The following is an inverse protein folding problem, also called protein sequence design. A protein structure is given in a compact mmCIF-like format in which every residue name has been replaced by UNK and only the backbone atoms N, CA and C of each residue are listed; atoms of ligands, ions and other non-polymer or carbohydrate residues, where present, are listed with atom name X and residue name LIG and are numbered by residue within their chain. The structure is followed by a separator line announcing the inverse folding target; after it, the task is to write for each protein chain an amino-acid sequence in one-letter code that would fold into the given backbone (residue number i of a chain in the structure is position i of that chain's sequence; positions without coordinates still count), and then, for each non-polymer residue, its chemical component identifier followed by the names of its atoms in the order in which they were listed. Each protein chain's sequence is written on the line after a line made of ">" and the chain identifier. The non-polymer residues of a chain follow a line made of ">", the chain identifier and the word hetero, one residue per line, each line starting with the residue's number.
data_IF_073830531413
#
_entry.id   IF_073830531413
#
_cell.length_a   1.000
_cell.length_b   1.000
_cell.length_c   1.000
_cell.angle_alpha   90.00
_cell.angle_beta   90.00
_cell.angle_gamma   90.00
#
_symmetry.space_group_name_H-M   'P 1'
#
loop_
_entity.id
_entity.type
_entity.pdbx_description
1 polymer ?
#
# COMPACT_ATOMS: atom_id res chain seq x y z
N UNK A 1 -12.05 5.08 10.17
CA UNK A 1 -11.28 3.73 9.10
C UNK A 1 -11.88 3.28 8.25
N UNK A 2 -11.13 3.10 6.73
CA UNK A 2 -12.78 2.69 5.85
C UNK A 2 -12.38 1.16 5.62
N UNK A 3 -13.82 1.05 5.54
CA UNK A 3 -14.15 -0.61 4.95
C UNK A 3 -14.00 -0.81 3.67
N UNK A 4 -12.89 -0.25 3.06
CA UNK A 4 -12.59 -0.71 1.27
C UNK A 4 -12.81 -2.19 1.22
N UNK A 5 -13.11 -3.01 0.30
CA UNK A 5 -12.89 -4.43 -0.40
C UNK A 5 -12.07 -4.04 -1.53
N UNK A 6 -11.12 -5.61 -1.84
CA UNK A 6 -10.46 -4.96 -2.99
C UNK A 6 -10.88 -6.51 -3.65
N UNK A 7 -12.28 -6.83 -4.32
CA UNK A 7 -12.51 -8.27 -5.00
C UNK A 7 -11.49 -8.66 -5.99
N UNK A 8 -11.08 -7.43 -7.27
CA UNK A 8 -10.28 -7.42 -7.96
C UNK A 8 -9.01 -7.84 -8.06
N UNK A 9 -8.50 -8.40 -6.65
CA UNK A 9 -7.23 -9.05 -6.28
C UNK A 9 -8.01 -10.18 -5.42
N UNK A 10 -9.31 -10.53 -5.51
CA UNK A 10 -9.80 -11.84 -4.75
C UNK A 10 -9.69 -11.99 -3.13
N UNK A 11 -9.71 -10.50 -2.35
CA UNK A 11 -9.68 -10.34 -1.08
C UNK A 11 -10.94 -9.18 -1.15
N UNK A 12 -12.25 -10.03 -0.73
CA UNK A 12 -13.74 -9.44 -0.88
C UNK A 12 -13.76 -9.02 0.81
N UNK A 13 -13.30 -9.48 1.46
CA UNK A 13 -13.44 -8.85 2.97
C UNK A 13 -12.80 -7.29 2.74
N UNK A 14 -13.52 -6.69 3.91
CA UNK A 14 -12.88 -4.99 4.21
C UNK A 14 -11.34 -5.19 5.07
N UNK A 15 -10.71 -3.73 4.23
CA UNK A 15 -9.80 -3.90 4.48
C UNK A 15 -9.13 -3.91 5.95
N UNK A 16 -9.76 -2.70 6.69
CA UNK A 16 -9.59 -2.24 8.15
C UNK A 16 -9.80 -3.38 9.06
N UNK A 17 -10.97 -4.52 9.39
CA UNK A 17 -11.09 -5.28 9.91
C UNK A 17 -9.62 -6.46 9.68
N UNK A 18 -9.23 -6.56 8.12
CA UNK A 18 -8.55 -7.61 7.81
C UNK A 18 -7.37 -7.24 8.54
N UNK A 19 -6.59 -5.70 8.12
CA UNK A 19 -5.65 -5.64 9.17
C UNK A 19 -5.29 -5.68 11.08
N UNK A 20 -6.46 -5.97 11.34
CA UNK A 20 -6.28 -6.22 12.77
C UNK A 20 -6.35 -8.23 12.47
N UNK A 21 -5.07 -8.64 12.13
CA UNK A 21 -5.07 -9.56 11.76
C UNK A 21 -5.36 -11.00 12.58
N UNK A 22 -4.53 -10.31 14.22
CA UNK A 22 -4.46 -11.18 15.15
C UNK A 22 -3.66 -12.15 15.05
N UNK A 23 -2.39 -12.34 14.23
CA UNK A 23 -1.90 -14.01 13.15
C UNK A 23 -2.64 -15.04 13.01
N UNK A 24 -3.53 -14.33 12.98
CA UNK A 24 -4.55 -15.98 11.31
C UNK A 24 -3.78 -15.45 10.71
N UNK A 25 -3.42 -16.71 10.01
CA UNK A 25 -2.65 -17.00 8.64
C UNK A 25 -3.20 -16.08 7.27
N UNK A 26 -4.65 -16.81 6.98
CA UNK A 26 -4.95 -16.19 6.20
C UNK A 26 -5.36 -14.66 5.91
N UNK A 27 -5.77 -13.93 7.22
CA UNK A 27 -6.18 -12.66 6.95
C UNK A 27 -4.37 -11.70 6.61
N UNK A 28 -3.68 -12.72 7.41
CA UNK A 28 -2.04 -12.09 7.32
C UNK A 28 -1.40 -12.03 5.64
N UNK A 29 -2.13 -13.22 4.67
CA UNK A 29 -2.00 -13.47 3.51
C UNK A 29 -2.80 -12.14 2.82
N UNK A 30 -3.95 -12.15 2.85
CA UNK A 30 -4.69 -11.27 2.48
C UNK A 30 -4.22 -9.75 2.53
N UNK A 31 -4.07 -9.48 4.03
CA UNK A 31 -3.52 -8.01 4.05
C UNK A 31 -1.92 -7.73 3.25
N UNK A 32 -1.16 -8.74 2.96
CA UNK A 32 -0.02 -8.62 2.23
C UNK A 32 -0.78 -8.54 1.14
N UNK A 33 -1.74 -9.47 0.05
CA UNK A 33 -1.70 -9.22 -1.04
C UNK A 33 -2.65 -7.89 -1.12
N UNK A 34 -3.28 -7.18 -0.51
CA UNK A 34 -3.53 -5.62 -0.44
C UNK A 34 -2.66 -4.71 -0.64
N UNK A 35 -1.54 -5.01 0.59
CA UNK A 35 -0.16 -4.19 0.48
C UNK A 35 0.65 -4.17 -0.76
N UNK A 36 0.93 -5.37 -1.53
CA UNK A 36 1.26 -5.47 -2.40
C UNK A 36 0.64 -5.00 -3.65
N UNK A 37 -0.84 -5.23 -3.59
CA UNK A 37 -1.57 -4.16 -5.03
C UNK A 37 -1.55 -2.64 -4.63
N UNK A 38 -1.08 -2.18 -3.26
CA UNK A 38 -0.66 -0.92 -3.06
C UNK A 38 0.12 -0.68 -3.62
N UNK A 39 1.37 -1.08 -3.68
CA UNK A 39 3.05 -0.95 -4.36
C UNK A 39 2.80 -0.71 -5.50
N UNK A 40 1.78 -1.30 -6.29
CA UNK A 40 1.63 -0.90 -7.26
C UNK A 40 1.80 -0.17 -8.03
N UNK A 41 0.76 0.48 -7.24
CA UNK A 41 0.60 2.07 -7.46
C UNK A 41 1.33 3.28 -7.15
N UNK A 42 2.19 3.11 -6.09
CA UNK A 42 3.74 3.43 -6.02
C UNK A 42 4.23 3.58 -6.74
N UNK A 43 4.92 2.06 -7.88
CA UNK A 43 5.82 1.78 -8.55
C UNK A 43 4.86 2.57 -10.16
N UNK A 44 3.79 2.44 -10.16
CA UNK A 44 3.36 3.23 -11.28
C UNK A 44 3.15 4.94 -11.33
N UNK A 45 3.58 5.82 -10.02
CA UNK A 45 3.69 7.10 -9.76
C UNK A 45 5.33 7.14 -9.85
N UNK A 46 6.34 5.95 -9.36
CA UNK A 46 7.81 6.67 -9.76
C UNK A 46 8.01 6.65 -11.34
N UNK A 47 7.57 5.65 -11.92
CA UNK A 47 7.35 5.52 -13.54
C UNK A 47 6.81 6.15 -14.55
N UNK A 48 5.74 7.30 -13.81
CA UNK A 48 5.28 8.45 -14.24
C UNK A 48 5.98 9.71 -14.01
N UNK A 49 6.79 9.60 -12.98
CA UNK A 49 7.93 10.67 -12.57
C UNK A 49 8.90 10.49 -13.56
N UNK A 50 9.62 9.25 -13.76
CA UNK A 50 10.99 9.22 -14.23
C UNK A 50 10.72 9.45 -15.77
N UNK A 51 8.96 9.49 -16.27
CA UNK A 51 8.84 9.28 -17.96
C UNK A 51 8.80 10.98 -18.06
N UNK A 52 8.42 12.10 -17.05
CA UNK A 52 8.69 13.46 -17.21
C UNK A 52 10.26 13.50 -17.59
N UNK A 53 10.46 14.02 -18.79
CA UNK A 53 12.06 15.15 -18.93
C UNK A 53 12.18 16.12 -18.43
N UNK A 54 13.04 16.57 -17.74
CA UNK A 54 13.56 17.61 -17.47
C UNK A 54 14.84 18.23 -17.84
N UNK A 55 15.69 19.35 -17.64
CA UNK A 55 16.70 19.59 -18.44
C UNK A 55 18.11 18.76 -18.05
N UNK A 56 18.37 18.13 -16.45
CA UNK A 56 19.09 17.33 -16.47
C UNK A 56 18.75 16.18 -15.75
N UNK A 57 17.74 15.50 -16.43
CA UNK A 57 17.08 14.30 -15.88
C UNK A 57 16.05 13.71 -15.85
N UNK A 58 15.47 13.31 -15.44
CA UNK A 58 13.94 13.35 -15.00
C UNK A 58 13.37 13.70 -13.56
N UNK A 59 12.02 14.26 -13.97
CA UNK A 59 11.22 14.84 -12.64
C UNK A 59 11.26 14.00 -11.18
N UNK A 60 11.58 12.42 -11.75
CA UNK A 60 11.89 12.03 -10.50
C UNK A 60 13.68 12.38 -10.18
N UNK A 61 14.40 12.38 -10.64
CA UNK A 61 15.66 12.67 -10.03
C UNK A 61 15.61 13.87 -9.47
N UNK A 62 14.45 14.72 -9.35
CA UNK A 62 14.54 16.16 -9.02
C UNK A 62 13.81 16.15 -7.83
N UNK A 63 13.16 14.99 -7.47
CA UNK A 63 12.05 14.66 -6.50
C UNK A 63 12.43 13.99 -5.57
N UNK A 64 12.63 14.47 -3.88
CA UNK A 64 12.50 13.85 -2.82
C UNK A 64 10.99 13.54 -1.95
N UNK A 65 11.20 11.72 -1.96
CA UNK A 65 9.75 11.54 -1.87
C UNK A 65 10.22 10.57 -0.04
N UNK A 66 8.95 11.10 0.89
CA UNK A 66 9.15 10.49 2.45
C UNK A 66 7.79 9.28 1.86
N UNK A 67 8.07 8.40 2.05
CA UNK A 67 7.25 7.31 2.30
C UNK A 67 7.20 6.54 3.57
N UNK A 68 6.31 6.49 4.12
CA UNK A 68 6.16 5.56 5.62
C UNK A 68 5.00 5.73 6.47
N UNK A 69 4.18 4.83 7.21
CA UNK A 69 3.43 4.55 7.92
C UNK A 69 3.54 5.45 9.40
N UNK A 70 2.46 5.88 9.78
CA UNK A 70 1.84 6.22 11.15
C UNK A 70 1.34 5.85 11.90
N UNK A 71 1.19 4.23 11.33
CA UNK A 71 0.36 3.14 12.28
C UNK A 71 1.23 2.05 12.78
N UNK A 72 1.64 2.05 14.19
CA UNK A 72 2.01 0.51 14.28
C UNK A 72 1.48 -0.60 13.48
N UNK A 73 1.96 -2.22 14.39
CA UNK A 73 0.94 -3.09 14.04
C UNK A 73 -0.07 -3.09 14.53
N UNK A 74 -1.27 -2.71 13.67
CA UNK A 74 -2.52 -3.05 14.04
C UNK A 74 -2.90 -4.30 14.35
N UNK A 75 -2.64 -5.44 15.04
CA UNK A 75 -3.08 -6.73 15.83
C UNK A 75 -2.44 -6.61 16.64
N UNK A 76 -1.52 -5.75 17.26
CA UNK A 76 -1.00 -5.66 18.52
C UNK A 76 -1.96 -4.52 19.21
N UNK A 77 -2.65 -3.59 18.46
CA UNK A 77 -3.37 -2.32 18.33
C UNK A 77 -4.76 -3.20 18.54
N UNK A 78 -5.60 -3.55 20.25
CA UNK A 78 -7.09 -3.51 20.41
C UNK A 78 -8.02 -2.83 19.91
N UNK A 79 -8.69 -2.10 19.01
CA UNK A 79 -9.54 -1.13 19.02
C UNK A 79 -10.89 -1.93 19.93
#
# INVERSE_FOLDING_TARGET
>A
MNNRTYPQIGVPEPHHPTSHHGNDPVKVEKIAKIGQYHMTFFAEYLEKLNAIQEADGSLLDNTVLLYGSGMGNPSLQIM
#
